data_IF_073340489011
#
_entry.id   IF_073340489011
#
_cell.length_a   1.000
_cell.length_b   1.000
_cell.length_c   1.000
_cell.angle_alpha   90.00
_cell.angle_beta   90.00
_cell.angle_gamma   90.00
#
_symmetry.space_group_name_H-M   'P 1'
#
loop_
_entity.id
_entity.type
_entity.pdbx_description
1 polymer ?
#
# COMPACT_ATOMS: atom_id res chain seq x y z
N UNK A 1 -44.55 -17.14 79.87
CA UNK A 1 -44.79 -16.59 78.35
C UNK A 1 -43.39 -16.54 77.30
N UNK A 2 -43.33 -18.01 77.21
CA UNK A 2 -41.71 -17.95 76.14
C UNK A 2 -42.07 -17.21 74.84
N UNK A 3 -40.96 -16.61 74.29
CA UNK A 3 -41.36 -16.33 72.94
C UNK A 3 -40.10 -16.84 72.13
N UNK A 4 -40.28 -17.44 71.38
CA UNK A 4 -39.41 -18.27 70.31
C UNK A 4 -39.01 -17.39 69.34
N UNK A 5 -37.77 -17.08 69.00
CA UNK A 5 -36.76 -16.45 68.23
C UNK A 5 -36.69 -17.54 67.15
N UNK A 6 -37.50 -17.37 65.65
CA UNK A 6 -36.62 -18.17 64.52
C UNK A 6 -36.21 -17.49 64.00
N UNK A 7 -34.41 -18.08 64.02
CA UNK A 7 -33.79 -17.26 62.91
C UNK A 7 -33.41 -17.54 61.73
N UNK A 8 -33.97 -16.92 60.93
CA UNK A 8 -33.93 -17.19 59.44
C UNK A 8 -32.29 -16.95 58.87
N UNK A 9 -31.82 -18.33 58.32
CA UNK A 9 -30.24 -18.12 57.85
C UNK A 9 -30.35 -18.23 56.69
N UNK A 10 -30.29 -16.62 55.88
CA UNK A 10 -30.68 -16.89 54.36
C UNK A 10 -29.09 -17.35 53.30
N UNK A 11 -28.66 -18.44 53.09
CA UNK A 11 -27.53 -18.52 52.49
C UNK A 11 -27.53 -17.88 51.18
N UNK A 12 -26.74 -17.07 50.97
CA UNK A 12 -26.23 -16.51 49.89
C UNK A 12 -25.34 -17.67 48.82
N UNK A 13 -25.89 -18.06 47.78
CA UNK A 13 -25.73 -18.85 47.16
C UNK A 13 -24.74 -17.95 46.05
N UNK A 14 -23.25 -17.65 46.36
CA UNK A 14 -22.46 -16.73 45.14
C UNK A 14 -22.40 -17.26 43.58
N UNK A 15 -23.08 -17.14 43.22
CA UNK A 15 -23.22 -17.40 41.59
C UNK A 15 -21.81 -16.65 41.12
N UNK A 16 -20.55 -17.36 41.11
CA UNK A 16 -19.63 -16.86 40.25
C UNK A 16 -19.72 -17.27 38.81
N UNK A 17 -20.16 -16.31 38.22
CA UNK A 17 -20.55 -16.29 36.61
C UNK A 17 -19.86 -16.18 36.01
N UNK A 18 -18.52 -16.69 36.05
CA UNK A 18 -17.35 -17.18 34.74
C UNK A 18 -17.90 -16.62 33.69
N UNK A 19 -18.07 -14.78 33.27
CA UNK A 19 -18.40 -14.42 32.46
C UNK A 19 -17.72 -15.21 31.05
N UNK A 20 -17.79 -16.13 30.34
CA UNK A 20 -17.46 -16.81 29.05
C UNK A 20 -16.84 -15.51 28.51
N UNK A 21 -15.96 -15.27 27.84
CA UNK A 21 -15.76 -14.34 26.86
C UNK A 21 -16.36 -14.71 25.65
N UNK A 22 -17.20 -14.60 25.08
CA UNK A 22 -17.87 -14.76 24.17
C UNK A 22 -16.68 -14.89 23.05
N UNK A 23 -15.88 -16.13 22.45
CA UNK A 23 -15.06 -15.84 21.45
C UNK A 23 -15.84 -15.48 19.88
N UNK A 24 -15.13 -13.75 19.75
CA UNK A 24 -15.55 -12.82 18.84
C UNK A 24 -15.22 -13.69 17.24
N UNK A 25 -15.98 -14.32 16.80
CA UNK A 25 -15.59 -15.00 15.30
C UNK A 25 -15.37 -13.84 14.62
N UNK A 26 -14.43 -14.38 14.05
CA UNK A 26 -14.14 -13.47 13.10
C UNK A 26 -15.22 -13.06 11.63
N UNK A 27 -15.01 -11.79 11.24
CA UNK A 27 -16.06 -11.14 10.32
C UNK A 27 -15.88 -12.15 8.85
N UNK A 28 -14.58 -12.67 8.74
CA UNK A 28 -13.99 -13.08 7.80
C UNK A 28 -13.32 -14.35 7.44
N UNK A 29 -14.12 -15.43 7.97
CA UNK A 29 -13.60 -16.71 8.17
C UNK A 29 -13.27 -17.47 7.04
N UNK A 30 -11.91 -17.68 6.61
CA UNK A 30 -11.08 -18.64 5.66
C UNK A 30 -12.44 -19.46 4.90
N UNK A 31 -12.36 -20.21 3.68
CA UNK A 31 -12.79 -20.81 3.26
C UNK A 31 -11.89 -21.65 2.51
N UNK A 32 -12.52 -22.90 1.70
CA UNK A 32 -11.25 -23.52 0.38
C UNK A 32 -11.67 -22.98 -0.80
N UNK A 33 -12.84 -21.61 -0.92
CA UNK A 33 -12.83 -20.82 -2.05
C UNK A 33 -11.78 -19.63 -1.81
N UNK A 34 -11.00 -19.42 -2.95
CA UNK A 34 -9.50 -18.32 -2.39
C UNK A 34 -10.37 -16.78 -2.16
N UNK A 35 -9.88 -16.02 -1.30
CA UNK A 35 -10.18 -14.79 -1.34
C UNK A 35 -8.85 -13.94 -1.03
N UNK A 36 -9.43 -12.44 -0.42
CA UNK A 36 -7.74 -11.51 -0.43
C UNK A 36 -7.05 -11.40 -1.65
N UNK A 37 -7.50 -11.54 -2.45
CA UNK A 37 -6.74 -11.70 -4.06
C UNK A 37 -5.69 -10.96 -4.31
N UNK A 38 -4.54 -10.03 -4.11
CA UNK A 38 -3.74 -9.15 -4.85
C UNK A 38 -2.66 -9.66 -5.99
N UNK A 39 -2.93 -8.65 -6.52
CA UNK A 39 -1.80 -9.03 -8.00
C UNK A 39 -0.62 -8.29 -7.38
N UNK A 40 0.40 -8.46 -7.38
CA UNK A 40 1.43 -8.06 -7.11
C UNK A 40 2.85 -7.21 -7.93
N UNK A 41 3.15 -6.21 -7.72
CA UNK A 41 4.19 -5.65 -8.63
C UNK A 41 5.29 -6.29 -8.76
N UNK A 42 6.24 -7.09 -9.56
CA UNK A 42 7.28 -7.31 -9.25
C UNK A 42 8.28 -6.44 -9.72
N UNK A 43 9.85 -6.72 -9.35
CA UNK A 43 11.19 -6.48 -9.85
C UNK A 43 11.24 -6.44 -11.00
N UNK A 44 11.19 -7.16 -11.77
CA UNK A 44 11.03 -7.35 -13.06
C UNK A 44 9.19 -7.20 -14.16
N UNK A 45 8.59 -6.09 -13.69
CA UNK A 45 7.49 -6.22 -14.59
C UNK A 45 6.80 -5.97 -16.21
N UNK A 46 7.95 -6.57 -16.88
CA UNK A 46 8.16 -6.27 -18.10
C UNK A 46 7.98 -7.98 -18.06
N UNK A 47 8.40 -8.81 -17.67
CA UNK A 47 8.55 -10.22 -17.96
C UNK A 47 7.44 -10.99 -16.60
N UNK A 48 7.47 -10.72 -15.89
CA UNK A 48 6.79 -11.26 -14.73
C UNK A 48 5.78 -10.27 -13.40
N UNK A 49 5.01 -11.38 -13.12
CA UNK A 49 3.89 -10.47 -11.78
C UNK A 49 3.60 -11.71 -10.79
N UNK A 50 3.42 -11.31 -9.90
CA UNK A 50 3.14 -12.36 -8.86
C UNK A 50 1.38 -12.29 -8.21
N UNK A 51 0.44 -13.09 -7.43
CA UNK A 51 -0.81 -13.18 -6.98
C UNK A 51 -0.48 -14.06 -5.55
N UNK A 52 -1.02 -13.17 -4.75
CA UNK A 52 -1.53 -13.62 -3.65
C UNK A 52 -2.78 -13.83 -3.59
N UNK A 53 -3.00 -15.11 -2.43
CA UNK A 53 -4.51 -15.53 -2.28
C UNK A 53 -4.72 -16.41 -0.48
N UNK A 54 -6.02 -16.10 -0.10
CA UNK A 54 -6.06 -17.14 1.39
C UNK A 54 -7.24 -18.22 0.68
N UNK A 55 -7.02 -19.23 1.45
CA UNK A 55 -7.89 -19.92 1.85
C UNK A 55 -8.02 -20.56 3.34
N UNK A 56 -8.75 -21.57 3.24
CA UNK A 56 -8.50 -22.38 4.59
C UNK A 56 -7.42 -23.74 4.94
N UNK A 57 -7.34 -24.04 5.31
CA UNK A 57 -5.93 -24.99 4.94
C UNK A 57 -6.80 -26.43 4.70
N UNK A 58 -7.68 -26.48 4.37
CA UNK A 58 -8.33 -27.44 4.10
C UNK A 58 -7.56 -27.75 2.45
N UNK A 59 -7.05 -26.59 1.77
CA UNK A 59 -6.80 -26.55 0.52
C UNK A 59 -4.74 -26.55 0.72
N UNK A 60 -4.46 -28.00 0.10
CA UNK A 60 -3.09 -27.98 0.25
C UNK A 60 -1.95 -27.82 -0.88
N UNK A 61 -2.81 -27.13 -1.93
CA UNK A 61 -2.17 -26.99 -3.13
C UNK A 61 -2.37 -25.57 -3.68
N UNK A 62 -1.07 -24.92 -4.23
CA UNK A 62 -0.54 -23.42 -4.44
C UNK A 62 -0.33 -23.60 -5.67
N UNK A 63 -1.43 -23.64 -6.68
CA UNK A 63 -1.72 -23.65 -8.21
C UNK A 63 -2.16 -22.23 -8.56
N UNK A 64 -1.44 -21.84 -9.63
CA UNK A 64 -2.12 -20.52 -10.50
C UNK A 64 -1.98 -20.98 -12.40
N UNK A 65 -3.14 -20.65 -12.97
CA UNK A 65 -2.71 -20.53 -14.43
C UNK A 65 -2.93 -19.73 -14.72
N UNK A 66 -2.17 -19.34 -16.12
CA UNK A 66 -1.74 -18.18 -17.18
C UNK A 66 -1.54 -18.50 -18.10
N UNK A 67 -1.85 -17.24 -19.08
CA UNK A 67 -1.99 -17.77 -20.50
C UNK A 67 -2.48 -16.35 -21.10
N UNK A 68 -1.68 -16.45 -22.37
CA UNK A 68 -2.23 -15.02 -22.94
C UNK A 68 -3.55 -14.66 -22.82
N UNK A 69 -4.24 -13.27 -23.03
CA UNK A 69 -5.35 -13.07 -22.83
C UNK A 69 -6.23 -13.26 -24.43
N UNK A 70 -6.59 -14.15 -24.46
CA UNK A 70 -7.29 -14.75 -25.92
C UNK A 70 -8.60 -14.61 -25.91
N UNK A 71 -9.30 -14.35 -26.83
CA UNK A 71 -10.77 -14.40 -27.18
C UNK A 71 -11.20 -15.96 -27.30
N UNK A 72 -11.95 -16.32 -26.74
CA UNK A 72 -11.68 -17.93 -26.63
C UNK A 72 -12.15 -18.35 -25.23
N UNK A 73 -13.12 -18.98 -25.30
CA UNK A 73 -13.59 -20.04 -24.49
C UNK A 73 -12.84 -20.94 -23.30
N UNK A 74 -11.60 -21.80 -24.57
CA UNK A 74 -10.81 -22.07 -24.14
C UNK A 74 -9.46 -21.74 -23.60
N UNK A 75 -9.81 -20.97 -22.40
CA UNK A 75 -8.64 -20.58 -21.94
C UNK A 75 -7.54 -21.24 -21.26
N UNK A 76 -8.18 -22.32 -20.92
CA UNK A 76 -7.23 -23.35 -20.04
C UNK A 76 -6.99 -24.48 -20.61
N UNK A 77 -6.97 -24.58 -21.99
CA UNK A 77 -6.55 -25.48 -23.07
C UNK A 77 -5.12 -24.98 -23.24
N UNK A 78 -4.60 -23.77 -23.02
CA UNK A 78 -3.58 -22.93 -23.88
C UNK A 78 -2.38 -22.40 -22.38
N UNK A 79 -3.39 -22.52 -20.91
CA UNK A 79 -2.91 -22.20 -19.81
C UNK A 79 -1.51 -22.92 -19.12
N UNK A 80 -0.53 -22.33 -18.78
CA UNK A 80 0.39 -22.95 -18.53
C UNK A 80 0.03 -22.83 -16.41
N UNK A 81 0.07 -24.13 -15.82
CA UNK A 81 0.14 -24.20 -14.71
C UNK A 81 1.24 -23.85 -13.85
N UNK A 82 1.45 -22.90 -12.59
CA UNK A 82 2.47 -22.70 -11.95
C UNK A 82 2.24 -22.92 -10.86
N UNK A 83 3.32 -23.89 -9.91
CA UNK A 83 2.96 -23.86 -8.65
C UNK A 83 3.94 -22.78 -7.60
N UNK A 84 3.26 -22.53 -6.83
CA UNK A 84 3.87 -21.61 -5.37
C UNK A 84 4.45 -22.29 -4.15
N UNK A 85 4.59 -20.92 -3.45
CA UNK A 85 4.48 -21.67 -1.58
C UNK A 85 3.23 -21.26 -0.82
N UNK A 86 3.16 -21.30 0.32
CA UNK A 86 2.02 -21.34 1.48
C UNK A 86 2.61 -20.79 2.56
N UNK A 87 1.62 -20.14 3.29
CA UNK A 87 1.85 -20.09 4.59
C UNK A 87 0.75 -19.69 5.63
N UNK A 88 0.97 -20.29 6.51
CA UNK A 88 -0.67 -20.38 7.97
C UNK A 88 -0.21 -19.15 8.67
N UNK A 89 -1.53 -18.66 8.65
CA UNK A 89 -0.94 -17.17 9.79
C UNK A 89 -2.63 -17.99 10.73
N UNK A 90 -2.17 -17.83 11.92
CA UNK A 90 -3.43 -17.65 12.67
C UNK A 90 -3.22 -16.15 13.51
N UNK A 91 -4.70 -15.33 13.71
CA UNK A 91 -4.72 -14.24 13.99
C UNK A 91 -6.20 -14.38 14.10
N UNK A 92 -6.82 -13.64 14.98
CA UNK A 92 -7.83 -13.34 16.06
C UNK A 92 -8.65 -14.70 16.40
N UNK A 93 -8.73 -15.76 15.85
CA UNK A 93 -9.13 -17.12 16.62
C UNK A 93 -9.88 -17.74 15.18
N UNK A 94 -8.62 -17.30 13.89
CA UNK A 94 -8.96 -18.29 12.38
C UNK A 94 -7.36 -18.54 12.19
N UNK A 95 -7.38 -19.41 11.31
CA UNK A 95 -6.23 -19.68 10.79
C UNK A 95 -6.14 -19.39 9.09
N UNK A 96 -6.22 -18.87 8.66
CA UNK A 96 -5.55 -18.67 7.07
C UNK A 96 -4.68 -19.38 6.62
N UNK A 97 -4.82 -19.90 5.39
CA UNK A 97 -3.69 -20.56 4.36
C UNK A 97 -3.19 -19.42 3.28
N UNK A 98 -2.29 -18.64 3.16
CA UNK A 98 -2.22 -17.62 2.22
C UNK A 98 -0.92 -17.81 1.59
N UNK A 99 -1.08 -18.20 0.28
CA UNK A 99 -0.78 -18.29 -0.91
C UNK A 99 -0.19 -17.65 -1.52
N UNK A 100 1.15 -17.83 -2.47
CA UNK A 100 1.98 -17.09 -3.04
C UNK A 100 2.55 -17.64 -4.49
N UNK A 101 1.97 -17.36 -5.57
CA UNK A 101 2.75 -17.45 -7.24
C UNK A 101 3.46 -16.48 -7.74
N UNK A 102 4.43 -17.01 -8.47
CA UNK A 102 4.94 -15.72 -9.36
C UNK A 102 5.32 -16.32 -10.71
N UNK A 103 4.43 -15.19 -11.37
CA UNK A 103 4.16 -16.08 -13.43
C UNK A 103 5.98 -14.95 -13.73
N UNK A 104 6.68 -15.52 -14.21
CA UNK A 104 7.43 -15.50 -15.01
C UNK A 104 7.86 -16.03 -16.28
N UNK A 105 8.83 -15.25 -16.80
CA UNK A 105 9.20 -15.50 -18.08
C UNK A 105 8.42 -14.67 -19.38
N UNK A 106 6.68 -14.12 -19.26
CA UNK A 106 6.36 -13.39 -19.57
C UNK A 106 6.99 -12.45 -20.92
N UNK A 107 6.24 -12.08 -21.71
CA UNK A 107 6.33 -11.39 -22.83
C UNK A 107 5.73 -9.83 -22.09
N UNK A 108 6.69 -8.60 -22.29
CA UNK A 108 6.20 -7.37 -22.75
C UNK A 108 5.41 -7.02 -23.02
N UNK A 109 4.70 -5.91 -22.63
CA UNK A 109 3.55 -5.48 -23.25
C UNK A 109 2.31 -6.15 -23.57
N UNK A 110 2.13 -6.91 -23.07
CA UNK A 110 0.90 -8.25 -23.62
C UNK A 110 -0.05 -8.76 -22.28
N UNK A 111 -0.99 -8.36 -22.61
CA UNK A 111 -2.46 -8.65 -21.51
C UNK A 111 -2.54 -10.73 -21.33
N UNK A 112 -2.28 -10.90 -20.49
CA UNK A 112 -2.14 -11.86 -19.63
C UNK A 112 -4.09 -12.87 -19.06
N UNK A 113 -4.24 -13.34 -19.04
CA UNK A 113 -5.49 -13.73 -18.34
C UNK A 113 -4.98 -15.30 -17.23
N UNK A 114 -5.20 -14.51 -16.28
CA UNK A 114 -4.75 -15.81 -14.73
C UNK A 114 -6.02 -15.91 -14.02
N UNK A 115 -5.90 -17.31 -13.52
CA UNK A 115 -6.82 -17.81 -12.16
C UNK A 115 -5.93 -18.55 -11.36
N UNK A 116 -6.52 -18.52 -10.40
CA UNK A 116 -5.97 -19.34 -8.93
C UNK A 116 -6.59 -20.43 -8.56
N UNK A 117 -5.93 -21.50 -7.53
CA UNK A 117 -6.54 -22.28 -7.03
C UNK A 117 -6.97 -23.77 -7.95
N UNK A 118 -7.39 -24.73 -7.67
CA UNK A 118 -7.29 -26.06 -8.12
C UNK A 118 -8.70 -26.65 -8.15
N UNK A 119 -9.17 -27.48 -8.86
CA UNK A 119 -10.25 -28.37 -8.91
C UNK A 119 -11.85 -27.33 -8.58
N UNK A 120 -12.93 -27.48 -7.68
CA UNK A 120 -13.59 -27.13 -7.51
C UNK A 120 -13.67 -25.47 -6.63
N UNK A 121 -12.26 -25.12 -5.99
CA UNK A 121 -12.09 -24.28 -5.50
C UNK A 121 -10.96 -23.21 -6.42
N UNK A 122 -11.50 -23.33 -7.88
CA UNK A 122 -10.74 -22.61 -9.01
C UNK A 122 -11.39 -21.27 -9.00
N UNK A 123 -10.79 -20.01 -9.00
CA UNK A 123 -11.54 -18.95 -8.99
C UNK A 123 -11.95 -18.26 -9.94
N UNK A 124 -12.88 -17.13 -10.32
CA UNK A 124 -12.78 -16.90 -12.42
C UNK A 124 -11.17 -16.49 -12.79
N UNK A 125 -11.29 -16.11 -13.98
CA UNK A 125 -10.29 -15.71 -14.75
C UNK A 125 -10.31 -14.15 -14.48
N UNK A 126 -9.35 -13.63 -14.21
CA UNK A 126 -8.91 -12.33 -14.00
C UNK A 126 -7.53 -11.93 -14.96
N UNK A 127 -7.21 -10.43 -15.16
CA UNK A 127 -6.70 -10.02 -16.18
C UNK A 127 -5.41 -9.25 -15.72
N UNK A 128 -4.42 -9.17 -16.36
CA UNK A 128 -3.39 -8.19 -16.09
C UNK A 128 -2.50 -8.16 -17.07
N UNK A 129 -1.90 -6.71 -17.72
CA UNK A 129 -0.69 -6.60 -18.83
C UNK A 129 0.40 -6.24 -17.97
N UNK A 130 1.42 -6.60 -18.82
CA UNK A 130 2.96 -6.76 -18.37
C UNK A 130 3.48 -5.25 -18.74
N UNK A 131 4.48 -4.47 -18.17
CA UNK A 131 4.71 -3.38 -18.56
C UNK A 131 5.54 -3.64 -19.84
N UNK A 132 5.83 -3.07 -20.84
CA UNK A 132 6.55 -2.29 -22.02
C UNK A 132 8.02 -2.34 -21.67
N UNK A 133 8.73 -3.04 -22.30
CA UNK A 133 10.44 -3.21 -22.10
C UNK A 133 11.00 -1.95 -22.29
N UNK A 134 10.25 -0.98 -22.69
CA UNK A 134 11.06 0.70 -22.63
C UNK A 134 10.34 1.94 -21.85
N UNK A 135 10.32 3.09 -22.39
CA UNK A 135 9.38 3.86 -22.17
C UNK A 135 8.02 3.65 -22.61
N UNK A 136 7.37 3.67 -22.21
CA UNK A 136 5.74 4.04 -22.98
C UNK A 136 5.04 4.69 -22.02
N UNK A 137 4.00 5.39 -22.44
CA UNK A 137 2.83 6.08 -21.47
C UNK A 137 2.22 5.37 -20.62
N UNK A 138 1.96 5.77 -19.72
CA UNK A 138 0.59 4.78 -18.69
C UNK A 138 0.29 5.92 -17.52
N UNK A 139 -0.71 5.43 -16.86
CA UNK A 139 -1.16 6.21 -15.63
C UNK A 139 -1.02 5.49 -14.64
N UNK A 140 -0.69 5.82 -13.57
CA UNK A 140 -0.90 4.84 -11.92
C UNK A 140 -2.15 5.80 -11.00
N UNK A 141 -2.20 4.86 -9.98
CA UNK A 141 -3.18 5.36 -8.55
C UNK A 141 -2.39 5.48 -7.53
N UNK A 142 -2.60 6.69 -6.70
CA UNK A 142 -1.81 6.52 -5.13
C UNK A 142 -3.17 6.69 -4.68
N UNK A 143 -3.23 6.22 -3.03
CA UNK A 143 -3.91 5.96 -1.96
C UNK A 143 -2.79 6.23 -1.02
N UNK A 144 -3.66 7.51 -0.05
CA UNK A 144 -2.70 7.78 1.10
C UNK A 144 -3.52 6.74 2.34
N UNK A 145 -2.98 7.08 3.57
CA UNK A 145 -3.90 6.41 4.72
C UNK A 145 -5.29 5.78 4.10
N UNK A 146 -5.92 4.57 4.36
CA UNK A 146 -6.61 4.01 3.94
C UNK A 146 -7.58 3.28 4.79
N UNK A 147 -6.67 3.76 6.59
CA UNK A 147 -7.13 3.05 7.66
C UNK A 147 -8.64 3.77 8.26
N UNK A 148 -9.43 3.06 8.98
CA UNK A 148 -10.92 3.25 9.83
C UNK A 148 -12.20 3.40 8.77
N UNK A 149 -12.45 2.37 8.91
CA UNK A 149 -13.80 2.57 8.19
C UNK A 149 -13.56 1.89 6.21
N UNK A 150 -12.09 1.12 6.55
CA UNK A 150 -12.28 0.78 4.98
C UNK A 150 -12.90 0.19 4.14
N UNK A 151 -14.45 -0.74 4.79
CA UNK A 151 -15.56 -1.16 3.82
C UNK A 151 -17.03 -0.39 3.57
N UNK A 152 -16.88 0.62 4.66
CA UNK A 152 -17.33 1.23 4.69
C UNK A 152 -17.58 2.89 3.95
N UNK A 153 -16.53 3.65 3.84
CA UNK A 153 -15.97 4.65 3.39
C UNK A 153 -14.87 4.72 2.14
N UNK A 154 -13.94 3.91 2.71
CA UNK A 154 -12.90 3.59 1.67
C UNK A 154 -12.95 2.81 0.50
N UNK A 155 -14.02 2.04 0.64
CA UNK A 155 -14.68 1.34 -0.37
C UNK A 155 -15.01 2.43 -1.47
N UNK A 156 -15.66 3.59 -1.23
CA UNK A 156 -16.39 4.36 -2.09
C UNK A 156 -15.19 5.60 -3.22
N UNK A 157 -14.16 5.30 -2.36
CA UNK A 157 -12.49 5.95 -3.24
C UNK A 157 -12.14 5.01 -3.91
N UNK A 158 -11.68 3.84 -3.31
CA UNK A 158 -11.01 2.69 -4.72
C UNK A 158 -11.93 2.85 -5.69
N UNK A 159 -13.27 2.28 -5.52
CA UNK A 159 -14.18 2.15 -6.58
C UNK A 159 -14.30 3.32 -7.48
N UNK A 160 -14.46 4.76 -6.91
CA UNK A 160 -14.27 5.62 -8.03
C UNK A 160 -12.66 5.81 -8.48
N UNK A 161 -11.74 5.77 -8.08
CA UNK A 161 -10.78 5.75 -8.62
C UNK A 161 -10.92 5.01 -9.82
N UNK A 162 -11.30 3.46 -9.50
CA UNK A 162 -10.90 2.31 -10.47
C UNK A 162 -11.57 3.00 -11.68
N UNK A 163 -12.32 3.31 -11.16
CA UNK A 163 -13.84 3.72 -12.88
C UNK A 163 -13.40 5.33 -13.51
N UNK A 164 -12.76 5.64 -12.88
CA UNK A 164 -12.40 6.94 -13.33
C UNK A 164 -10.83 6.58 -14.06
N UNK A 165 -10.25 5.61 -13.47
CA UNK A 165 -8.81 5.87 -14.33
C UNK A 165 -8.76 4.17 -15.01
N UNK A 166 -9.54 3.63 -15.67
CA UNK A 166 -9.83 2.47 -16.14
C UNK A 166 -8.39 1.70 -16.86
N UNK A 167 -7.63 1.42 -16.57
CA UNK A 167 -6.24 0.92 -17.16
C UNK A 167 -5.29 1.37 -16.59
N UNK A 168 -5.64 1.79 -15.13
CA UNK A 168 -4.11 2.04 -14.20
C UNK A 168 -2.83 1.25 -14.15
N UNK A 169 -1.84 1.57 -14.46
CA UNK A 169 -0.61 0.40 -14.75
C UNK A 169 -0.61 -0.41 -13.19
N UNK A 170 -0.98 0.49 -12.22
CA UNK A 170 -0.82 -0.55 -10.80
C UNK A 170 -1.39 1.01 -9.92
N UNK A 171 -1.95 0.23 -8.47
CA UNK A 171 -2.08 1.20 -7.22
C UNK A 171 -1.18 0.89 -6.57
N UNK A 172 -0.81 2.25 -6.19
CA UNK A 172 -0.09 2.98 -4.84
C UNK A 172 0.04 3.31 -3.81
N UNK A 173 0.50 2.55 -2.46
CA UNK A 173 -0.28 2.23 -1.61
C UNK A 173 0.47 3.31 -0.49
N UNK A 174 0.66 4.46 0.57
CA UNK A 174 1.43 4.94 1.12
C UNK A 174 1.07 4.64 2.53
N UNK A 175 1.19 3.63 3.10
CA UNK A 175 1.29 2.97 4.06
C UNK A 175 -0.39 3.29 5.15
N UNK A 176 -0.68 2.58 6.55
CA UNK A 176 -1.69 2.48 6.82
C UNK A 176 -2.72 1.96 5.90
N UNK A 177 -2.66 1.11 5.44
CA UNK A 177 -3.77 0.15 5.09
C UNK A 177 -4.68 -0.06 6.20
N UNK A 178 -4.46 -0.45 7.03
CA UNK A 178 -5.33 -1.00 8.25
C UNK A 178 -5.15 0.02 9.18
N UNK A 179 -6.22 -0.45 10.61
CA UNK A 179 -6.10 0.59 12.00
C UNK A 179 -5.40 -0.01 12.96
N UNK A 180 -4.29 -1.53 12.28
CA UNK A 180 -3.64 -1.98 13.46
C UNK A 180 -2.51 -1.14 13.93
N UNK A 181 -2.01 -1.67 14.66
CA UNK A 181 -0.67 -1.26 15.49
C UNK A 181 -0.52 -0.43 17.12
N UNK A 182 -1.83 -1.24 17.27
CA UNK A 182 -1.80 -1.35 18.87
C UNK A 182 -2.42 -2.40 19.24
N UNK A 183 -1.85 -2.58 20.32
CA UNK A 183 -2.18 -4.16 21.22
C UNK A 183 -1.26 -5.34 20.63
N UNK A 184 -1.73 -6.52 20.99
CA UNK A 184 -1.05 -7.65 20.21
C UNK A 184 -1.45 -8.81 19.23
N UNK A 185 -2.78 -8.30 19.23
CA UNK A 185 -3.66 -9.13 17.88
C UNK A 185 -3.49 -8.96 16.16
N UNK A 186 -3.15 -9.59 15.48
CA UNK A 186 -3.09 -9.08 14.03
C UNK A 186 -4.22 -8.48 13.10
N UNK A 187 -5.08 -8.49 13.60
CA UNK A 187 -6.20 -7.58 13.22
C UNK A 187 -6.84 -8.04 11.61
N UNK A 188 -6.88 -9.71 11.63
CA UNK A 188 -7.47 -9.75 10.85
C UNK A 188 -8.98 -9.86 10.01
N UNK A 189 -9.68 -9.04 11.06
CA UNK A 189 -11.06 -8.21 10.72
C UNK A 189 -10.81 -7.20 9.50
N UNK A 190 -9.63 -6.34 10.45
CA UNK A 190 -9.56 -4.97 9.52
C UNK A 190 -8.55 -5.71 8.20
N UNK A 191 -8.08 -5.93 8.08
CA UNK A 191 -7.89 -6.96 6.98
C UNK A 191 -8.27 -7.09 5.94
N UNK A 192 -9.34 -8.29 6.41
CA UNK A 192 -10.80 -8.38 5.65
C UNK A 192 -11.55 -7.31 5.61
N UNK A 193 -11.77 -6.49 6.56
CA UNK A 193 -12.59 -4.82 5.93
C UNK A 193 -11.85 -4.03 4.52
N UNK A 194 -10.31 -4.22 4.46
CA UNK A 194 -9.38 -3.30 3.63
C UNK A 194 -9.66 -3.99 2.36
N UNK A 195 -9.78 -5.69 2.06
CA UNK A 195 -9.77 -6.79 0.92
C UNK A 195 -11.30 -6.50 0.62
N UNK A 196 -12.38 -6.71 1.41
CA UNK A 196 -13.64 -6.45 0.54
C UNK A 196 -13.78 -5.05 -0.03
N UNK A 197 -13.29 -3.64 0.65
CA UNK A 197 -13.21 -2.31 -0.03
C UNK A 197 -12.90 -2.49 -1.25
N UNK A 198 -11.43 -3.34 -1.63
CA UNK A 198 -11.19 -3.37 -3.07
C UNK A 198 -11.92 -4.64 -4.05
N UNK A 199 -12.27 -5.43 -3.26
CA UNK A 199 -12.81 -6.47 -4.12
C UNK A 199 -12.22 -7.31 -4.87
N UNK A 200 -12.78 -7.53 -6.37
CA UNK A 200 -11.94 -7.77 -7.60
C UNK A 200 -10.91 -6.53 -7.89
N UNK A 201 -10.80 -5.40 -7.51
CA UNK A 201 -9.77 -4.61 -7.69
C UNK A 201 -8.21 -5.13 -8.02
N UNK A 202 -7.69 -5.44 -6.66
CA UNK A 202 -6.62 -5.56 -6.35
C UNK A 202 -6.22 -7.08 -7.60
N UNK A 203 -7.07 -7.63 -7.79
CA UNK A 203 -7.33 -8.84 -8.58
C UNK A 203 -6.70 -8.56 -9.71
N UNK A 204 -6.87 -7.47 -10.35
CA UNK A 204 -6.53 -6.80 -12.18
C UNK A 204 -5.56 -5.65 -11.98
N UNK A 205 -5.79 -4.92 -10.87
CA UNK A 205 -5.12 -3.65 -11.16
C UNK A 205 -3.41 -4.02 -10.15
N UNK A 206 -2.30 -4.16 -10.09
CA UNK A 206 -0.88 -4.69 -9.77
C UNK A 206 -0.96 -3.79 -8.67
N UNK A 207 -0.43 -4.07 -6.82
CA UNK A 207 -0.28 -3.28 -5.98
C UNK A 207 0.71 -3.13 -5.73
N UNK A 208 1.66 -1.54 -5.50
CA UNK A 208 2.97 -1.04 -4.90
C UNK A 208 2.60 -0.62 -3.82
N UNK A 209 3.08 -1.15 -2.48
CA UNK A 209 2.61 -0.97 -1.12
C UNK A 209 3.72 -0.37 -0.13
N UNK A 210 4.22 0.72 0.37
CA UNK A 210 5.08 0.83 1.24
C UNK A 210 3.89 0.51 2.99
N UNK A 211 4.87 -0.14 3.63
CA UNK A 211 4.44 -0.03 4.79
C UNK A 211 4.41 1.51 5.92
N UNK A 212 3.13 1.24 6.27
CA UNK A 212 3.00 2.59 7.66
C UNK A 212 2.91 2.30 9.10
N UNK A 213 3.09 3.20 9.86
CA UNK A 213 3.46 2.65 11.42
C UNK A 213 1.88 1.73 11.97
N UNK A 214 0.96 1.32 11.18
CA UNK A 214 -0.03 0.37 11.57
C UNK A 214 -0.18 -0.73 11.08
N UNK A 215 0.84 -0.79 10.51
CA UNK A 215 1.35 -2.15 9.68
C UNK A 215 2.34 -3.12 10.53
N UNK A 216 2.60 -2.23 11.41
CA UNK A 216 3.76 -2.71 12.79
C UNK A 216 2.73 -2.90 14.05
N UNK A 217 2.66 -3.79 14.78
CA UNK A 217 2.02 -4.17 16.20
C UNK A 217 2.92 -4.39 17.33
N UNK A 218 2.34 -4.41 18.58
CA UNK A 218 3.68 -4.24 19.51
C UNK A 218 2.65 -5.90 20.24
N UNK A 219 3.95 -6.93 20.29
CA UNK A 219 3.62 -8.28 20.82
C UNK A 219 3.06 -7.69 22.21
N UNK A 220 3.59 -9.30 22.62
CA UNK A 220 3.10 -8.88 24.47
C UNK A 220 4.43 -8.54 25.35
N UNK A 221 5.68 -8.67 24.74
CA UNK A 221 7.09 -7.47 25.09
C UNK A 221 6.86 -6.58 24.30
N UNK A 222 6.51 -5.71 24.94
CA UNK A 222 6.47 -3.99 24.31
C UNK A 222 7.94 -3.46 23.89
N UNK A 223 8.90 -4.85 23.91
CA UNK A 223 9.96 -3.94 23.96
C UNK A 223 10.53 -4.68 22.01
N UNK A 224 9.70 -5.16 21.28
CA UNK A 224 9.65 -5.40 19.91
C UNK A 224 8.82 -5.02 19.40
N UNK A 225 8.41 -4.02 18.46
CA UNK A 225 7.63 -4.23 17.56
C UNK A 225 7.79 -5.01 16.37
N UNK A 226 7.05 -5.52 15.65
CA UNK A 226 7.05 -6.23 14.58
C UNK A 226 6.14 -6.09 13.33
N UNK A 227 6.87 -6.20 12.13
CA UNK A 227 6.14 -6.03 11.28
C UNK A 227 4.83 -7.13 11.28
N UNK A 228 3.55 -6.57 10.91
CA UNK A 228 2.15 -7.42 11.07
C UNK A 228 2.55 -8.72 9.95
N UNK A 229 2.15 -9.65 10.37
CA UNK A 229 2.43 -10.94 9.46
C UNK A 229 1.81 -11.18 8.44
N UNK A 230 0.53 -10.50 8.10
CA UNK A 230 -0.37 -10.67 7.49
C UNK A 230 0.08 -9.56 6.06
N UNK A 231 0.96 -8.72 6.45
CA UNK A 231 2.19 -8.18 5.52
C UNK A 231 2.48 -8.91 4.20
N UNK A 232 3.69 -10.02 5.13
CA UNK A 232 4.28 -10.60 3.72
C UNK A 232 3.35 -11.67 3.37
N UNK A 233 2.44 -12.61 4.35
CA UNK A 233 1.59 -13.60 3.56
C UNK A 233 0.67 -12.75 2.91
N UNK A 234 0.00 -11.50 2.84
CA UNK A 234 -0.79 -10.97 2.27
C UNK A 234 -0.08 -10.42 0.73
N UNK A 235 1.20 -10.22 0.91
CA UNK A 235 2.17 -9.27 -0.57
C UNK A 235 3.04 -10.32 -1.00
N UNK A 236 3.47 -10.33 -2.14
CA UNK A 236 4.70 -10.57 -2.92
C UNK A 236 5.35 -9.41 -3.40
N UNK A 237 5.81 -8.71 -2.63
CA UNK A 237 6.66 -7.73 -3.32
C UNK A 237 8.32 -7.73 -3.57
N UNK A 238 8.80 -7.17 -4.07
CA UNK A 238 10.20 -7.04 -4.51
C UNK A 238 11.12 -6.85 -2.95
N UNK A 239 12.20 -7.99 -3.59
CA UNK A 239 13.31 -8.21 -2.13
C UNK A 239 14.68 -7.57 -2.18
N UNK A 240 14.83 -6.33 -3.24
CA UNK A 240 15.50 -6.29 -3.87
C UNK A 240 16.28 -4.41 -2.97
N UNK A 241 15.67 -4.37 -1.85
CA UNK A 241 16.02 -3.33 -0.78
C UNK A 241 17.11 -3.84 0.10
N UNK A 242 17.61 -3.06 1.48
CA UNK A 242 18.40 -3.35 2.34
C UNK A 242 17.82 -4.67 3.09
N UNK A 243 19.08 -5.60 3.19
CA UNK A 243 18.81 -6.63 4.24
C UNK A 243 17.87 -6.59 5.58
N UNK A 244 16.92 -7.34 5.77
CA UNK A 244 16.13 -7.29 6.99
C UNK A 244 14.78 -6.56 6.58
N UNK A 245 14.90 -5.75 5.35
CA UNK A 245 13.46 -5.09 4.71
C UNK A 245 13.18 -5.25 3.75
N UNK A 246 12.80 -6.47 3.79
CA UNK A 246 12.48 -7.29 2.13
C UNK A 246 10.77 -7.20 2.30
N UNK A 247 10.39 -6.66 1.20
CA UNK A 247 8.84 -6.59 0.57
C UNK A 247 8.60 -4.93 1.53
N UNK A 248 9.17 -4.37 2.00
CA UNK A 248 9.01 -3.51 2.95
C UNK A 248 10.26 -1.69 2.13
N UNK A 249 11.03 -2.13 1.87
CA UNK A 249 12.23 -1.29 1.25
C UNK A 249 12.52 -1.72 -0.03
N UNK A 250 11.62 -1.38 -1.03
CA UNK A 250 12.51 -1.77 -2.89
C UNK A 250 12.19 -1.04 -3.44
N UNK A 251 12.51 -1.20 -5.29
CA UNK A 251 12.41 -0.61 -5.95
C UNK A 251 11.90 -1.18 -7.65
N UNK A 252 11.43 -0.72 -7.92
CA UNK A 252 10.64 -1.21 -9.48
C UNK A 252 11.43 -0.22 -10.97
N UNK A 253 11.45 -0.56 -12.03
CA UNK A 253 11.47 0.05 -12.94
C UNK A 253 10.44 0.23 -13.75
N UNK A 254 9.27 1.06 -14.19
CA UNK A 254 8.38 0.61 -15.08
C UNK A 254 8.45 1.90 -16.18
N UNK A 255 8.15 1.58 -17.03
CA UNK A 255 8.04 2.65 -18.08
C UNK A 255 8.67 3.78 -18.11
N UNK A 256 10.25 3.66 -17.61
CA UNK A 256 11.01 4.59 -17.79
C UNK A 256 10.91 5.63 -16.40
N UNK A 257 10.05 5.11 -15.58
CA UNK A 257 9.93 5.76 -14.07
C UNK A 257 10.53 5.25 -13.02
N UNK A 258 11.62 5.52 -12.13
CA UNK A 258 12.20 4.56 -11.13
C UNK A 258 11.19 5.13 -10.17
N UNK A 259 10.40 4.12 -9.27
CA UNK A 259 9.72 3.70 -8.17
C UNK A 259 10.47 3.39 -6.81
N UNK A 260 10.51 3.89 -6.16
CA UNK A 260 11.50 3.70 -4.90
C UNK A 260 10.93 4.07 -3.42
N UNK A 261 10.52 2.58 -2.84
CA UNK A 261 9.58 2.47 -1.64
C UNK A 261 10.98 2.16 -0.71
N UNK A 262 10.21 3.05 0.48
CA UNK A 262 10.95 3.59 1.73
C UNK A 262 10.53 3.30 3.14
N UNK A 263 10.95 2.12 3.86
CA UNK A 263 10.62 1.76 4.96
C UNK A 263 10.84 2.72 6.00
N UNK A 264 9.70 3.83 6.15
CA UNK A 264 10.06 5.05 7.00
C UNK A 264 9.73 4.82 8.50
N UNK A 265 9.01 3.84 9.07
CA UNK A 265 9.02 3.58 10.04
C UNK A 265 9.87 2.82 10.86
N UNK A 266 10.41 1.65 10.42
CA UNK A 266 12.26 1.29 10.33
C UNK A 266 13.24 2.51 10.56
N UNK A 267 12.60 3.07 9.32
CA UNK A 267 14.27 4.15 9.49
C UNK A 267 13.77 5.10 10.66
N UNK A 268 12.51 5.94 11.10
CA UNK A 268 12.61 6.62 11.77
C UNK A 268 12.68 5.75 13.83
N UNK A 269 13.00 4.00 13.92
CA UNK A 269 13.21 3.86 14.93
C UNK A 269 14.21 2.77 15.19
N UNK A 270 15.34 2.98 14.32
CA UNK A 270 16.36 2.00 14.36
C UNK A 270 17.22 2.92 12.92
N UNK A 271 18.69 3.03 13.69
CA UNK A 271 19.19 4.33 13.08
C UNK A 271 20.42 3.05 12.15
N UNK A 272 20.26 2.01 12.28
CA UNK A 272 21.10 1.20 11.37
C UNK A 272 20.23 1.14 9.90
N UNK A 273 18.96 0.58 10.12
CA UNK A 273 17.98 0.72 9.31
C UNK A 273 17.64 2.24 8.37
N UNK A 274 17.88 3.58 9.42
CA UNK A 274 17.68 4.65 8.44
C UNK A 274 19.19 4.96 7.80
N UNK A 275 20.40 4.39 8.31
CA UNK A 275 21.49 4.37 7.78
C UNK A 275 21.77 3.25 5.88
N UNK A 276 20.90 2.14 6.11
CA UNK A 276 21.38 1.27 5.38
C UNK A 276 20.38 1.55 4.22
N UNK A 277 19.54 2.71 4.32
CA UNK A 277 18.31 2.89 3.43
C UNK A 277 18.54 3.70 2.74
N UNK A 278 19.13 5.14 3.42
CA UNK A 278 20.13 6.01 2.89
C UNK A 278 20.91 5.86 2.18
N UNK A 279 22.00 5.02 2.35
CA UNK A 279 22.60 4.51 1.59
C UNK A 279 22.43 3.83 0.15
N UNK A 280 21.04 2.96 -0.06
CA UNK A 280 20.81 2.48 -0.95
C UNK A 280 19.89 3.00 -1.89
N UNK A 281 19.26 4.08 -1.43
CA UNK A 281 18.31 5.10 -1.80
C UNK A 281 19.68 6.06 -2.64
N UNK A 282 20.62 6.47 -1.87
CA UNK A 282 21.51 7.08 -2.77
C UNK A 282 22.23 6.34 -3.83
N UNK A 283 22.10 5.04 -3.97
CA UNK A 283 22.94 4.10 -4.72
C UNK A 283 21.56 4.23 -6.00
N UNK A 284 20.39 4.08 -5.62
CA UNK A 284 19.16 3.96 -6.48
C UNK A 284 19.79 5.27 -7.61
N UNK A 285 19.40 6.60 -6.62
CA UNK A 285 18.75 7.98 -7.44
C UNK A 285 20.76 8.13 -8.43
N UNK A 286 21.74 7.97 -8.06
CA UNK A 286 22.68 7.96 -8.53
C UNK A 286 23.39 6.88 -10.01
N UNK A 287 22.89 6.07 -10.17
CA UNK A 287 22.59 4.69 -11.04
C UNK A 287 21.38 4.50 -11.91
N UNK A 288 20.61 6.18 -11.71
CA UNK A 288 19.28 6.22 -12.52
C UNK A 288 19.44 6.41 -13.64
N UNK A 289 18.99 5.45 -14.94
CA UNK A 289 18.64 5.34 -16.20
C UNK A 289 17.33 6.02 -16.51
N UNK A 290 16.69 5.30 -15.55
CA UNK A 290 14.78 6.08 -15.66
C UNK A 290 14.79 8.01 -16.11
N UNK A 291 13.85 8.23 -16.48
CA UNK A 291 13.54 9.53 -16.90
C UNK A 291 13.18 10.47 -15.81
N UNK A 292 11.88 9.42 -14.92
CA UNK A 292 11.28 10.03 -13.93
C UNK A 292 11.33 9.23 -12.79
N UNK A 293 11.90 9.62 -11.49
CA UNK A 293 11.86 9.45 -10.20
C UNK A 293 10.49 9.76 -9.16
N UNK A 294 9.85 8.71 -8.87
CA UNK A 294 8.82 9.09 -7.36
C UNK A 294 9.21 7.95 -6.33
N UNK A 295 9.11 8.66 -4.95
CA UNK A 295 9.38 8.15 -3.44
C UNK A 295 8.19 7.98 -3.06
N UNK A 296 8.00 6.76 -2.64
CA UNK A 296 6.79 6.32 -1.92
C UNK A 296 7.05 5.71 -0.45
N UNK A 297 6.63 6.46 0.58
CA UNK A 297 6.95 6.07 2.32
C UNK A 297 5.83 6.55 2.90
N UNK A 298 5.50 6.41 4.02
CA UNK A 298 4.24 6.48 4.71
C UNK A 298 4.91 8.04 5.72
N UNK A 299 5.62 7.97 6.66
CA UNK A 299 5.74 9.59 7.30
C UNK A 299 6.77 10.62 6.13
N UNK A 300 5.88 11.34 6.26
CA UNK A 300 5.89 12.82 5.60
C UNK A 300 7.58 13.78 6.15
N UNK A 301 8.10 13.77 4.97
CA UNK A 301 9.35 15.15 4.91
C UNK A 301 9.17 16.03 5.68
N UNK A 302 7.52 16.53 5.09
CA UNK A 302 7.49 17.91 5.92
C UNK A 302 5.97 17.53 6.42
N UNK A 303 5.47 17.41 7.53
CA UNK A 303 4.30 17.39 8.29
C UNK A 303 3.43 18.37 8.12
N UNK A 304 2.00 18.17 8.00
CA UNK A 304 1.18 19.20 8.14
C UNK A 304 0.65 19.65 9.74
N UNK A 305 1.12 18.87 10.42
CA UNK A 305 0.86 18.51 11.96
C UNK A 305 2.18 19.68 13.02
N UNK A 306 1.89 20.48 13.41
CA UNK A 306 2.91 21.31 14.25
C UNK A 306 3.38 20.06 15.29
N UNK A 307 2.66 19.24 16.03
CA UNK A 307 3.24 18.18 16.92
C UNK A 307 3.91 17.58 16.35
N UNK A 308 4.06 17.04 14.83
CA UNK A 308 4.74 16.46 14.52
C UNK A 308 6.09 16.26 13.58
N UNK A 309 7.22 16.13 13.94
CA UNK A 309 8.39 16.56 13.41
C UNK A 309 9.23 14.74 12.96
N UNK A 310 8.91 14.98 11.48
CA UNK A 310 9.74 13.28 10.65
C UNK A 310 11.75 13.86 10.66
N UNK A 311 12.24 14.41 11.23
CA UNK A 311 13.03 15.09 11.29
C UNK A 311 14.59 13.57 10.62
N UNK A 312 14.62 12.66 10.90
CA UNK A 312 15.17 11.42 10.62
C UNK A 312 14.75 11.61 9.21
N UNK A 313 13.53 11.27 8.89
CA UNK A 313 12.74 10.51 7.58
C UNK A 313 13.79 11.97 6.54
N UNK A 314 13.37 13.51 6.87
CA UNK A 314 13.71 14.57 6.36
C UNK A 314 15.46 14.50 6.36
N UNK A 315 16.18 14.56 7.42
CA UNK A 315 17.40 14.93 7.14
C UNK A 315 18.69 13.43 6.32
N UNK A 316 17.68 12.76 6.55
CA UNK A 316 18.21 11.61 5.47
C UNK A 316 18.19 11.40 4.22
N UNK A 317 16.65 11.70 3.70
CA UNK A 317 16.00 11.70 2.21
C UNK A 317 16.12 12.91 1.71
N UNK A 318 16.10 14.16 2.17
CA UNK A 318 15.39 15.40 1.63
C UNK A 318 16.75 15.36 0.53
N UNK A 319 18.01 15.86 1.36
CA UNK A 319 19.32 16.12 0.30
C UNK A 319 19.64 15.43 -0.36
N UNK A 320 19.48 14.26 -0.93
CA UNK A 320 19.31 13.26 -1.53
C UNK A 320 18.27 13.33 -2.48
N UNK A 321 17.07 13.98 -2.90
CA UNK A 321 15.79 14.12 -3.08
C UNK A 321 16.18 15.12 -3.92
N UNK A 322 17.12 16.45 -3.25
CA UNK A 322 17.82 17.95 -4.18
C UNK A 322 18.69 17.66 -4.82
N UNK A 323 19.78 16.83 -4.32
CA UNK A 323 21.26 16.68 -5.17
C UNK A 323 20.35 15.78 -6.16
N UNK A 324 19.62 14.79 -6.55
CA UNK A 324 19.28 13.93 -7.39
C UNK A 324 18.37 14.01 -8.09
N UNK A 325 17.53 15.09 -8.15
CA UNK A 325 16.14 16.01 -8.73
C UNK A 325 15.33 14.78 -8.94
N UNK A 326 14.91 13.91 -7.52
CA UNK A 326 13.64 13.32 -7.74
C UNK A 326 12.40 14.58 -8.07
N UNK A 327 11.49 13.62 -8.57
CA UNK A 327 9.96 14.23 -9.41
C UNK A 327 9.30 14.46 -8.47
N UNK A 328 8.64 13.61 -7.68
CA UNK A 328 7.62 13.11 -6.79
C UNK A 328 7.87 12.46 -5.43
N UNK A 329 7.27 13.04 -4.28
CA UNK A 329 7.28 12.01 -3.18
C UNK A 329 5.74 12.48 -2.36
N UNK A 330 5.41 10.57 -2.27
CA UNK A 330 4.16 10.71 -2.17
C UNK A 330 4.01 9.75 -0.80
N UNK A 331 3.32 10.69 0.50
CA UNK A 331 3.00 9.89 1.68
C UNK A 331 2.16 10.25 2.10
N UNK A 332 1.60 9.54 3.15
CA UNK A 332 0.48 9.50 4.26
C UNK A 332 0.65 10.23 5.85
N UNK A 333 -0.03 9.44 6.37
CA UNK A 333 0.27 9.76 7.94
C UNK A 333 -0.34 10.94 8.84
N UNK A 334 -0.32 11.89 8.10
CA UNK A 334 -1.10 13.21 8.49
C UNK A 334 -2.21 13.27 8.92
N UNK A 335 -3.07 12.48 7.88
CA UNK A 335 -4.35 12.85 7.68
C UNK A 335 -4.97 14.09 7.17
N UNK A 336 -4.60 14.07 6.40
CA UNK A 336 -4.97 15.47 5.36
C UNK A 336 -4.16 15.88 4.02
N UNK A 337 -4.69 16.74 2.94
CA UNK A 337 -3.84 16.72 2.01
C UNK A 337 -2.93 18.07 1.97
N UNK A 338 -1.53 17.72 1.44
CA UNK A 338 -0.99 19.04 1.07
C UNK A 338 -0.09 18.43 -0.44
N UNK A 339 -0.04 19.42 -0.75
CA UNK A 339 0.61 19.88 -1.60
C UNK A 339 1.71 20.67 -2.09
N UNK A 340 3.07 20.54 -1.77
CA UNK A 340 4.19 21.62 -1.82
C UNK A 340 5.73 21.47 -2.25
N UNK A 341 6.36 22.40 -2.94
CA UNK A 341 7.37 22.25 -3.31
C UNK A 341 8.39 23.64 -2.91
N UNK A 342 9.45 23.17 -2.14
CA UNK A 342 10.49 23.86 -1.64
C UNK A 342 10.66 25.16 -2.56
N UNK A 343 10.45 26.81 -2.28
CA UNK A 343 11.05 27.90 -3.03
C UNK A 343 12.27 27.92 -3.56
N UNK A 344 12.88 28.46 -4.91
CA UNK A 344 14.23 28.00 -5.02
C UNK A 344 15.12 28.37 -4.23
N UNK A 345 14.96 29.68 -3.46
CA UNK A 345 15.83 30.02 -2.18
C UNK A 345 16.54 29.12 -1.40
N UNK A 346 15.40 28.12 -0.83
CA UNK A 346 15.79 27.40 -0.08
C UNK A 346 16.66 25.96 -0.23
N UNK A 347 16.27 25.80 -1.91
CA UNK A 347 16.47 24.54 -2.65
C UNK A 347 17.90 24.67 -3.51
N UNK A 348 18.34 26.03 -3.48
CA UNK A 348 19.17 26.00 -4.80
C UNK A 348 18.74 26.15 -6.07
N UNK A 349 17.49 25.93 -6.47
CA UNK A 349 16.73 25.52 -7.65
C UNK A 349 16.70 27.13 -7.93
N UNK A 350 17.02 27.62 -9.58
CA UNK A 350 16.48 28.40 -9.99
C UNK A 350 14.85 29.20 -10.62
N UNK A 351 14.82 30.25 -10.51
CA UNK A 351 13.32 30.58 -10.65
C UNK A 351 12.95 29.64 -11.70
N UNK A 352 11.89 29.55 -11.52
CA UNK A 352 11.29 28.74 -12.94
C UNK A 352 11.72 26.92 -12.98
N UNK A 353 12.17 26.56 -12.09
CA UNK A 353 12.56 25.24 -12.17
C UNK A 353 12.00 24.76 -11.16
N UNK A 354 11.14 23.36 -11.33
CA UNK A 354 10.69 22.84 -11.07
C UNK A 354 11.56 21.63 -10.03
N UNK A 355 11.27 21.77 -8.32
CA UNK A 355 12.69 20.97 -7.63
C UNK A 355 11.40 19.62 -7.25
N UNK A 356 11.56 19.12 -5.94
CA UNK A 356 10.97 17.86 -5.63
C UNK A 356 9.71 18.15 -5.16
N UNK A 357 8.01 18.01 -5.82
CA UNK A 357 7.36 18.48 -5.22
C UNK A 357 6.70 16.73 -4.66
N UNK A 358 6.39 17.46 -2.90
CA UNK A 358 5.58 16.86 -1.76
C UNK A 358 4.64 16.83 -1.66
N UNK A 359 3.92 15.31 -1.50
CA UNK A 359 2.51 15.03 -1.23
C UNK A 359 2.09 14.23 -0.01
N UNK A 360 1.36 15.03 0.54
CA UNK A 360 0.60 14.36 1.87
C UNK A 360 -0.73 14.00 1.56
N UNK A 361 -1.13 12.91 1.77
CA UNK A 361 -2.22 12.35 0.92
C UNK A 361 -3.41 11.26 1.97
N UNK A 362 -4.84 11.52 2.26
CA UNK A 362 -5.55 10.64 2.78
C UNK A 362 -6.61 9.98 1.84
N UNK A 363 -6.63 8.64 2.36
CA UNK A 363 -8.23 7.99 1.29
C UNK A 363 -9.18 7.39 2.43
N UNK A 364 -8.48 7.28 3.81
CA UNK A 364 -9.24 6.76 4.89
C UNK A 364 -10.21 8.22 5.48
N UNK A 365 -11.07 7.23 5.90
CA UNK A 365 -12.37 8.39 6.89
C UNK A 365 -11.52 9.15 8.19
N UNK A 366 -10.32 8.75 8.78
CA UNK A 366 -9.30 9.62 9.85
C UNK A 366 -8.80 10.91 8.97
N UNK A 367 -9.14 11.71 9.76
CA UNK A 367 -8.73 12.87 9.62
C UNK A 367 -8.49 13.98 10.70
N UNK A 368 -7.44 14.51 10.65
CA UNK A 368 -6.77 15.62 11.31
C UNK A 368 -6.48 17.24 10.64
N UNK A 369 -5.83 17.82 11.74
CA UNK A 369 -6.00 19.51 11.07
C UNK A 369 -4.62 19.61 10.81
N UNK A 370 -4.28 20.90 9.52
CA UNK A 370 -3.46 21.07 9.57
C UNK A 370 -3.55 22.75 10.14
N UNK A 371 -2.10 22.54 11.43
CA UNK A 371 -1.40 23.01 11.74
C UNK A 371 -0.31 23.81 11.92
N UNK A 372 0.69 23.13 10.99
CA UNK A 372 1.88 22.99 11.08
C UNK A 372 1.88 24.88 10.57
N UNK A 373 3.26 25.37 10.68
CA UNK A 373 3.81 26.51 9.64
C UNK A 373 3.20 25.87 8.22
N UNK A 374 2.61 26.51 7.59
CA UNK A 374 2.46 26.46 6.18
C UNK A 374 3.66 26.28 5.50
N UNK A 375 4.34 25.08 4.50
CA UNK A 375 5.07 24.76 3.34
C UNK A 375 4.41 24.45 2.23
N UNK A 376 2.59 24.20 2.24
CA UNK A 376 2.15 23.55 1.16
C UNK A 376 1.61 24.65 0.10
N UNK A 377 1.40 24.99 -1.06
CA UNK A 377 0.76 25.73 -1.85
C UNK A 377 -0.52 25.16 -1.96
N UNK A 378 -1.15 23.56 -2.07
CA UNK A 378 -2.25 23.45 -2.06
C UNK A 378 -2.66 22.62 -0.67
N UNK A 379 -3.52 22.22 -0.05
CA UNK A 379 -4.06 21.75 1.41
C UNK A 379 -5.54 21.97 1.54
N UNK A 380 -5.87 20.57 2.12
CA UNK A 380 -6.96 20.10 1.98
C UNK A 380 -7.53 19.58 3.67
N UNK A 381 -8.93 19.58 4.32
CA UNK A 381 -8.71 18.80 5.13
C UNK A 381 -10.27 18.31 5.43
N UNK A 382 -10.67 17.24 6.39
CA UNK A 382 -11.75 16.77 6.15
C UNK A 382 -12.58 16.45 4.68
N UNK A 383 -11.45 15.58 4.18
CA UNK A 383 -11.78 14.83 2.31
C UNK A 383 -10.80 13.66 2.51
N UNK A 384 -11.73 12.64 1.90
CA UNK A 384 -10.47 11.45 1.36
C UNK A 384 -10.34 11.96 -0.11
N UNK A 385 -9.07 11.94 -0.23
CA UNK A 385 -8.89 11.90 -1.53
C UNK A 385 -8.34 10.47 -2.37
N UNK A 386 -7.97 10.35 -3.79
CA UNK A 386 -6.81 9.65 -4.38
C UNK A 386 -6.27 10.38 -5.47
N UNK A 387 -5.19 10.17 -5.87
CA UNK A 387 -4.68 10.54 -7.01
C UNK A 387 -4.34 10.01 -8.19
N UNK A 388 -4.62 10.56 -9.27
CA UNK A 388 -4.09 10.00 -10.69
C UNK A 388 -2.96 10.65 -11.39
N UNK A 389 -1.95 9.96 -11.34
CA UNK A 389 -0.81 10.06 -12.25
C UNK A 389 -0.45 9.93 -13.33
N UNK A 390 -0.25 10.39 -14.39
CA UNK A 390 -0.28 9.93 -15.81
C UNK A 390 1.36 10.19 -16.51
N UNK A 391 1.86 9.40 -17.06
CA UNK A 391 3.92 10.00 -17.80
C UNK A 391 3.26 9.44 -19.17
N UNK A 392 3.72 10.79 -19.86
CA UNK A 392 4.23 10.42 -21.31
C UNK A 392 5.55 11.27 -21.68
N UNK A 393 6.09 10.50 -22.07
CA UNK A 393 7.23 11.21 -22.45
C UNK A 393 8.64 12.31 -21.53
N UNK A 394 7.86 13.27 -21.81
CA UNK A 394 8.39 14.67 -21.34
C UNK A 394 7.63 15.08 -19.88
N UNK A 395 6.42 13.92 -19.77
CA UNK A 395 5.42 15.55 -19.03
C UNK A 395 4.80 14.09 -18.07
N UNK A 396 5.21 14.25 -16.73
CA UNK A 396 4.12 13.52 -15.57
C UNK A 396 3.18 14.94 -15.24
N UNK A 397 1.73 14.30 -14.88
CA UNK A 397 0.75 15.31 -14.74
C UNK A 397 0.34 14.35 -13.07
N UNK A 398 -0.25 15.33 -12.64
CA UNK A 398 -0.90 14.48 -11.65
C UNK A 398 -2.04 15.58 -11.24
N UNK A 399 -3.20 14.24 -10.77
CA UNK A 399 -4.40 15.23 -10.46
C UNK A 399 -4.78 14.60 -9.02
N UNK A 400 -5.74 15.48 -8.57
CA UNK A 400 -6.26 14.51 -6.97
C UNK A 400 -7.31 14.80 -6.85
N UNK A 401 -8.28 13.78 -6.64
CA UNK A 401 -9.89 13.79 -6.67
C UNK A 401 -10.70 13.74 -5.23
N UNK A 402 -11.40 14.06 -4.77
CA UNK A 402 -12.22 13.42 -3.65
C UNK A 402 -13.10 12.53 -4.11
N UNK A 403 -13.60 11.81 -2.80
CA UNK A 403 -14.20 10.02 -2.95
C UNK A 403 -16.05 10.43 -3.93
N UNK A 404 -15.86 11.89 -4.61
CA UNK A 404 -17.07 11.90 -5.49
C UNK A 404 -16.81 11.93 -7.06
N UNK A 405 -15.27 12.40 -7.55
CA UNK A 405 -14.72 12.33 -8.65
C UNK A 405 -14.50 13.96 -8.72
N UNK A 406 -14.95 14.75 -7.54
CA UNK A 406 -14.33 16.16 -8.19
C UNK A 406 -12.70 16.01 -8.18
N UNK A 407 -12.06 17.07 -8.65
CA UNK A 407 -11.02 17.51 -8.58
C UNK A 407 -10.73 18.69 -8.00
N UNK A 408 -9.93 18.40 -7.39
CA UNK A 408 -9.45 18.83 -5.95
C UNK A 408 -8.02 19.83 -6.15
N UNK A 409 -6.83 19.18 -6.57
CA UNK A 409 -5.98 19.90 -7.18
C UNK A 409 -5.36 19.11 -8.83
N UNK A 410 -4.53 20.16 -8.88
CA UNK A 410 -3.53 19.59 -10.42
C UNK A 410 -2.44 20.27 -10.21
N UNK A 411 -1.20 19.41 -11.23
CA UNK A 411 0.10 19.71 -11.55
C UNK A 411 0.59 19.26 -12.94
N UNK A 412 1.73 20.09 -13.29
CA UNK A 412 2.04 19.25 -14.23
C UNK A 412 3.42 19.31 -14.66
N UNK A 413 4.49 18.60 -14.27
CA UNK A 413 5.53 18.57 -14.24
C UNK A 413 6.29 18.28 -16.16
N UNK A 414 7.36 19.26 -16.58
CA UNK A 414 7.35 18.93 -18.02
C UNK A 414 8.99 19.18 -18.10
N UNK A 415 9.58 17.69 -18.47
CA UNK A 415 11.33 18.20 -18.80
C UNK A 415 11.19 18.64 -19.59
N UNK A 416 12.28 19.53 -19.81
CA UNK A 416 13.19 20.23 -21.19
C UNK A 416 13.99 19.37 -21.55
N UNK A 417 14.75 19.62 -23.21
CA UNK A 417 15.68 19.02 -23.89
C UNK A 417 16.96 19.09 -22.65
N UNK A 418 16.94 20.17 -22.54
CA UNK A 418 18.39 20.21 -21.42
C UNK A 418 18.15 20.14 -19.77
N UNK A 419 17.51 18.79 -19.36
CA UNK A 419 16.98 18.34 -18.08
C UNK A 419 16.77 19.39 -16.91
N UNK A 420 16.45 20.49 -17.21
CA UNK A 420 15.69 21.28 -16.72
C UNK A 420 14.18 20.73 -16.50
N UNK A 421 13.63 21.12 -15.48
CA UNK A 421 11.79 20.59 -15.20
C UNK A 421 11.21 22.08 -14.98
N UNK A 422 9.50 22.15 -15.52
CA UNK A 422 9.13 23.37 -14.89
C UNK A 422 8.05 22.93 -14.35
N UNK A 423 7.03 23.19 -13.60
CA UNK A 423 5.87 22.97 -12.85
C UNK A 423 4.71 24.28 -13.50
N UNK A 424 3.54 23.17 -14.16
CA UNK A 424 2.98 24.36 -14.40
C UNK A 424 1.41 23.97 -13.29
N UNK A 425 0.78 24.72 -12.62
CA UNK A 425 -0.06 24.41 -11.52
C UNK A 425 -1.86 25.39 -12.23
N UNK A 426 -2.39 24.82 -13.21
CA UNK A 426 -3.33 25.69 -13.62
C UNK A 426 -4.22 26.16 -12.68
#
# INVERSE_FOLDING_TARGET
MKKNLILLILAMTAFSGHAMAQERLSKYPPSASPDRIILNITRDPATSMAVTWRTDTTIHETLAQVTVNLPTVFLADSASVVSGIYEDIEGDGVVGRFHSVQFTGLTPGTTYAYRIGSGPAVSEWFTFTTAESGEAPFSFIYFGDSQLGSKSLYARVIRQAYRSTPGAAMMLFGGDLVDGGSGSTLHDDEWGDWHAAAGFITSEVPVVAAPGNHEYYDPAERSKRELNRYWRAGFTLPENGPAGLEETAYSVDYQGVRFIIVNSDEMIRNEAFAKSQTDWVETLLKDNLCKWTVAIFHHPVYSTSARRDNTVVRENLKPLFDRYGVDLVLTGHDHTYARGMLEPEESGIKKGQAGTVYVVSVSGSKQYRQDADQWWQAGLTNTQLWQEISVDGNRLAYRAYDASGNLADQFVITRKKNGSKRIDTP
#
